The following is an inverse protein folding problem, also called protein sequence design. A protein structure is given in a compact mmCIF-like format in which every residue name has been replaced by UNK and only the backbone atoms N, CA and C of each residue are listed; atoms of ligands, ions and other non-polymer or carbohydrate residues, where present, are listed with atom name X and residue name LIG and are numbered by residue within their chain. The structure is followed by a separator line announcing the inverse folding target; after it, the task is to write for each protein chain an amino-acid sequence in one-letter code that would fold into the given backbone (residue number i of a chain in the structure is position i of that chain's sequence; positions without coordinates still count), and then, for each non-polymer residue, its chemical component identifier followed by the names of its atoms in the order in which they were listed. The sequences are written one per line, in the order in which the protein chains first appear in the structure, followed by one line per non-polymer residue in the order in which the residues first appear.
data_IF_689749866715
#
_entry.id   IF_689749866715
#
_cell.length_a   1.000
_cell.length_b   1.000
_cell.length_c   1.000
_cell.angle_alpha   90.00
_cell.angle_beta   90.00
_cell.angle_gamma   90.00
#
_symmetry.space_group_name_H-M   'P 1'
#
loop_
_entity.id
_entity.type
_entity.pdbx_description
1 polymer ?
#
# COMPACT_ATOMS: atom_id res chain seq x y z
N UNK A 1 21.89 -2.32 -3.13
CA UNK A 1 21.61 -1.41 -2.46
C UNK A 1 20.22 -0.62 -2.90
N UNK A 2 20.54 -0.39 -4.05
CA UNK A 2 19.33 0.31 -5.24
C UNK A 2 18.56 -0.57 -6.25
N UNK A 3 18.60 -2.13 -6.29
CA UNK A 3 17.94 -2.83 -6.72
C UNK A 3 16.68 -3.26 -5.93
N UNK A 4 16.91 -3.61 -4.09
CA UNK A 4 15.89 -3.85 -3.52
C UNK A 4 15.05 -2.87 -3.34
N UNK A 5 15.47 -1.32 -3.27
CA UNK A 5 14.78 -0.16 -2.98
C UNK A 5 13.83 0.06 -4.22
N UNK A 6 14.07 0.07 -5.86
CA UNK A 6 13.48 0.26 -6.92
C UNK A 6 12.49 -1.24 -6.59
N UNK A 7 12.27 -2.36 -6.55
CA UNK A 7 11.72 -3.23 -5.84
C UNK A 7 10.47 -2.85 -5.13
N UNK A 8 11.25 -2.25 -3.94
CA UNK A 8 9.58 -1.80 -2.52
C UNK A 8 9.26 -1.26 -3.46
N UNK A 9 9.45 0.43 -3.85
CA UNK A 9 9.18 1.50 -4.48
C UNK A 9 7.88 0.91 -5.60
N UNK A 10 8.35 0.14 -6.19
CA UNK A 10 7.31 -0.45 -7.04
C UNK A 10 6.19 -1.34 -6.79
N UNK A 11 6.65 -2.04 -5.46
CA UNK A 11 5.69 -2.70 -4.82
C UNK A 11 4.87 -1.86 -3.65
N UNK A 12 4.96 -0.83 -3.62
CA UNK A 12 4.29 0.19 -2.37
C UNK A 12 3.27 1.06 -3.87
N UNK A 13 4.09 1.20 -4.92
CA UNK A 13 2.68 1.59 -5.79
C UNK A 13 1.61 0.61 -6.51
N UNK A 14 1.96 -0.29 -6.54
CA UNK A 14 1.23 -1.44 -7.05
C UNK A 14 -0.04 -1.86 -6.05
N UNK A 15 0.52 -1.24 -4.76
CA UNK A 15 -0.78 -1.75 -3.70
C UNK A 15 -1.35 -0.40 -3.42
N UNK A 16 -0.83 0.75 -3.49
CA UNK A 16 -1.70 1.74 -3.54
C UNK A 16 -2.64 2.23 -5.18
N UNK A 17 -2.25 1.45 -5.72
CA UNK A 17 -2.74 0.91 -7.29
C UNK A 17 -3.95 0.17 -7.56
N UNK A 18 -3.80 -0.79 -6.70
CA UNK A 18 -4.53 -2.42 -6.08
C UNK A 18 -6.09 -1.16 -5.33
N UNK A 19 -5.63 -0.43 -4.78
CA UNK A 19 -6.48 -0.27 -3.11
C UNK A 19 -7.51 0.74 -4.08
N UNK A 20 -7.02 1.70 -4.93
CA UNK A 20 -7.73 3.01 -5.74
C UNK A 20 -8.39 2.17 -6.44
N UNK A 21 -8.38 0.48 -6.92
CA UNK A 21 -9.72 0.13 -7.94
C UNK A 21 -10.39 -1.21 -7.18
N UNK A 22 -10.05 -0.67 -6.16
CA UNK A 22 -10.78 -2.30 -4.78
C UNK A 22 -12.20 -1.39 -4.35
N UNK A 23 -13.17 -2.04 -4.75
CA UNK A 23 -15.13 -1.70 -4.55
C UNK A 23 -15.08 -1.96 -2.83
N UNK A 24 -13.96 -2.74 -2.08
CA UNK A 24 -14.55 -2.67 -0.74
C UNK A 24 -13.59 -1.39 -0.29
N UNK A 25 -12.52 -1.00 -0.77
CA UNK A 25 -11.46 0.51 0.10
C UNK A 25 -12.88 1.53 -0.32
N UNK A 26 -13.29 1.53 -1.89
CA UNK A 26 -13.97 3.31 -2.07
C UNK A 26 -15.48 2.83 -1.33
N UNK A 27 -15.75 1.90 -1.04
CA UNK A 27 -16.94 1.93 -0.23
C UNK A 27 -16.94 2.43 1.44
N UNK A 28 -15.90 1.94 2.07
CA UNK A 28 -15.12 2.51 3.09
C UNK A 28 -14.78 4.03 3.05
N UNK A 29 -13.90 4.19 2.06
CA UNK A 29 -13.94 5.68 1.58
C UNK A 29 -14.81 6.43 2.00
N UNK A 30 -16.05 6.17 1.12
CA UNK A 30 -17.71 7.00 1.29
C UNK A 30 -18.15 6.92 2.45
N UNK A 31 -18.07 5.55 3.24
CA UNK A 31 -18.54 5.83 4.71
C UNK A 31 -17.78 6.62 5.78
N UNK A 32 -16.41 6.64 5.82
CA UNK A 32 -15.78 7.89 6.36
C UNK A 32 -15.90 9.29 5.87
N UNK A 33 -16.15 9.66 5.04
CA UNK A 33 -16.52 11.05 4.46
C UNK A 33 -18.09 11.20 4.80
N UNK A 34 -19.10 10.61 4.66
CA UNK A 34 -20.55 10.90 5.56
C UNK A 34 -20.27 10.66 6.89
N UNK A 35 -19.45 9.85 7.41
CA UNK A 35 -19.76 9.57 8.71
C UNK A 35 -19.04 11.07 9.84
N UNK A 36 -17.79 11.84 8.97
CA UNK A 36 -17.38 13.18 8.96
C UNK A 36 -18.33 14.45 8.97
N UNK A 37 -19.37 13.74 8.01
CA UNK A 37 -20.29 15.21 7.86
C UNK A 37 -19.10 16.35 6.67
N UNK A 38 -18.78 15.34 5.47
CA UNK A 38 -18.06 16.47 4.67
C UNK A 38 -19.12 16.92 3.55
N UNK A 39 -19.10 17.82 3.37
CA UNK A 39 -20.20 18.36 2.35
C UNK A 39 -19.61 17.87 0.43
N UNK A 40 -20.19 18.37 0.25
CA UNK A 40 -20.20 17.64 -1.38
C UNK A 40 -19.44 19.06 -2.16
N UNK A 41 -18.73 18.35 -3.10
CA UNK A 41 -17.21 19.15 -3.53
C UNK A 41 -16.57 19.87 -2.63
N UNK A 42 -16.28 19.20 -1.22
CA UNK A 42 -15.21 19.71 -0.04
C UNK A 42 -14.05 19.03 -0.01
N UNK A 43 -13.33 19.23 -1.43
CA UNK A 43 -11.87 18.44 -1.54
C UNK A 43 -11.05 18.40 -0.34
N UNK A 44 -10.97 19.61 0.67
CA UNK A 44 -9.72 19.18 1.38
C UNK A 44 -10.33 19.17 2.90
N UNK A 45 -11.65 18.84 3.04
CA UNK A 45 -13.04 18.46 3.89
C UNK A 45 -12.80 16.78 3.93
N UNK A 46 -12.51 16.53 2.84
CA UNK A 46 -12.86 14.58 2.39
C UNK A 46 -11.28 14.81 2.90
N UNK A 47 -10.08 14.87 1.88
CA UNK A 47 -8.74 14.64 2.05
C UNK A 47 -8.70 14.67 3.88
N UNK A 48 -9.22 16.03 4.68
CA UNK A 48 -8.64 15.95 6.56
C UNK A 48 -9.36 14.51 6.75
N UNK A 49 -10.52 14.75 6.54
CA UNK A 49 -11.47 13.38 7.20
C UNK A 49 -10.82 11.70 6.80
N UNK A 50 -10.11 11.72 5.75
CA UNK A 50 -9.95 10.55 5.57
C UNK A 50 -8.18 10.53 5.97
N UNK A 51 -7.65 11.86 6.25
CA UNK A 51 -6.44 11.90 7.08
C UNK A 51 -6.80 11.50 8.44
N UNK A 52 -7.65 12.06 8.79
CA UNK A 52 -7.93 12.67 10.55
C UNK A 52 -8.49 10.62 10.88
N UNK A 53 -8.99 9.45 9.64
CA UNK A 53 -9.25 8.59 10.32
C UNK A 53 -8.57 7.46 10.09
N UNK A 54 -7.64 7.96 9.36
CA UNK A 54 -6.49 6.80 9.12
C UNK A 54 -5.53 6.43 10.31
N UNK A 55 -5.74 7.88 11.00
CA UNK A 55 -4.69 8.84 12.08
C UNK A 55 -4.97 7.78 13.36
N UNK A 56 -6.13 8.37 13.64
CA UNK A 56 -6.75 7.21 14.67
C UNK A 56 -7.17 5.99 14.72
N UNK A 57 -7.58 5.30 13.95
CA UNK A 57 -7.81 4.11 13.33
C UNK A 57 -6.90 2.84 12.94
N UNK A 58 -5.79 3.72 12.35
CA UNK A 58 -5.01 2.42 11.82
C UNK A 58 -4.02 2.23 13.13
N UNK A 59 -3.50 1.44 13.58
CA UNK A 59 -2.56 1.14 14.78
C UNK A 59 -1.13 0.71 14.56
N UNK A 60 -0.14 1.63 14.73
CA UNK A 60 1.08 1.76 14.26
C UNK A 60 1.80 0.91 14.76
N UNK A 61 2.35 -0.27 14.41
CA UNK A 61 3.32 -1.48 14.40
C UNK A 61 4.69 -1.25 13.80
N UNK A 62 5.83 -1.62 14.18
CA UNK A 62 7.34 -1.64 13.65
C UNK A 62 6.81 -2.79 12.47
N UNK A 63 7.56 -3.22 11.46
CA UNK A 63 7.42 -4.74 10.75
C UNK A 63 8.45 -5.70 11.55
N UNK A 64 8.46 -6.94 11.67
CA UNK A 64 9.48 -7.94 12.23
C UNK A 64 10.95 -7.06 11.32
N UNK A 65 11.73 -7.66 12.87
CA UNK A 65 13.12 -7.47 12.38
C UNK A 65 14.25 -7.69 10.93
N UNK A 66 14.20 -6.71 10.36
CA UNK A 66 14.88 -7.17 9.14
C UNK A 66 14.08 -7.64 8.22
N UNK A 67 12.26 -8.05 8.28
CA UNK A 67 12.07 -8.41 7.41
C UNK A 67 11.20 -7.30 6.99
N UNK A 68 10.80 -6.86 5.57
CA UNK A 68 9.97 -5.77 4.68
C UNK A 68 8.55 -6.09 4.42
N UNK A 69 7.56 -5.68 4.83
CA UNK A 69 6.23 -6.54 5.37
C UNK A 69 4.97 -5.66 4.91
N UNK A 70 4.27 -6.33 3.62
CA UNK A 70 3.56 -4.81 3.25
C UNK A 70 2.33 -5.61 3.31
N UNK A 71 1.08 -4.72 3.51
CA UNK A 71 -0.32 -5.31 3.21
C UNK A 71 -0.89 -4.50 2.30
N UNK A 72 -2.38 -4.86 1.83
CA UNK A 72 -3.16 -4.54 0.69
C UNK A 72 -3.80 -3.06 2.04
N UNK A 73 -4.38 -2.20 1.27
CA UNK A 73 -5.64 -1.12 1.80
C UNK A 73 -6.94 -2.33 2.26
N UNK A 74 -7.38 -3.02 1.55
CA UNK A 74 -8.18 -3.92 1.86
C UNK A 74 -8.02 -4.67 3.43
N UNK A 75 -7.23 -5.17 3.37
CA UNK A 75 -6.64 -5.91 4.33
C UNK A 75 -6.42 -5.46 5.23
N UNK A 76 -5.58 -4.16 5.56
CA UNK A 76 -5.61 -3.16 6.63
C UNK A 76 -6.59 -2.72 7.25
N UNK A 77 -7.87 -2.46 5.89
CA UNK A 77 -9.18 -1.84 6.69
C UNK A 77 -9.97 -3.16 7.21
N UNK A 78 -10.04 -4.48 6.86
CA UNK A 78 -10.41 -5.29 7.33
C UNK A 78 -10.07 -5.43 8.78
N UNK A 79 -8.80 -5.48 9.19
CA UNK A 79 -8.44 -5.84 10.35
C UNK A 79 -8.68 -4.67 11.42
N UNK A 80 -8.34 -3.15 10.88
CA UNK A 80 -9.33 -2.33 11.43
C UNK A 80 -10.76 -2.24 11.81
N UNK A 81 -11.70 -2.74 10.94
CA UNK A 81 -12.99 -3.26 11.25
C UNK A 81 -12.92 -4.33 12.37
N UNK A 82 -11.88 -5.13 12.84
CA UNK A 82 -12.16 -6.39 13.74
C UNK A 82 -11.59 -5.99 14.99
N UNK A 83 -10.84 -4.78 15.13
CA UNK A 83 -10.31 -4.23 16.46
C UNK A 83 -8.24 -4.65 16.24
N UNK A 84 -8.08 -5.46 15.23
CA UNK A 84 -6.52 -5.87 14.95
C UNK A 84 -5.85 -4.91 14.12
N UNK A 85 -5.85 -3.89 13.73
CA UNK A 85 -5.02 -3.70 12.86
C UNK A 85 -3.78 -3.29 13.50
N UNK A 86 -2.75 -3.72 12.28
CA UNK A 86 -1.03 -3.41 12.88
C UNK A 86 -0.75 -3.19 11.63
N UNK A 87 0.47 -1.85 11.15
CA UNK A 87 0.79 -1.32 9.47
C UNK A 87 2.05 -0.17 10.25
N UNK A 88 2.80 -0.87 9.60
CA UNK A 88 4.24 0.20 9.76
C UNK A 88 3.77 1.61 8.95
N UNK A 89 4.92 2.61 8.57
CA UNK A 89 4.64 3.95 8.01
C UNK A 89 3.99 3.72 6.40
N UNK A 90 5.13 2.60 5.59
CA UNK A 90 4.07 2.28 4.22
C UNK A 90 2.98 1.57 4.49
N UNK A 91 2.54 0.95 5.23
CA UNK A 91 1.07 0.09 5.30
C UNK A 91 0.26 1.51 5.22
N UNK A 92 0.14 2.59 5.91
CA UNK A 92 -0.54 3.71 6.36
C UNK A 92 -0.50 4.55 5.18
N UNK A 93 0.43 4.48 4.19
CA UNK A 93 0.52 5.30 3.26
C UNK A 93 -0.36 4.66 1.89
N UNK A 94 -0.34 2.90 1.92
CA UNK A 94 -0.90 2.62 1.13
C UNK A 94 -2.33 2.25 1.90
N UNK A 95 -3.20 3.03 2.68
CA UNK A 95 -4.55 2.74 3.10
C UNK A 95 -4.92 4.11 2.56
N UNK A 96 -4.41 5.26 3.55
CA UNK A 96 -4.25 6.67 3.14
C UNK A 96 -4.97 6.94 1.28
N UNK A 97 -3.68 6.46 0.77
CA UNK A 97 -3.35 6.65 -0.71
C UNK A 97 -4.48 6.71 -1.71
N UNK A 98 -4.61 4.80 -1.17
CA UNK A 98 -6.04 4.09 -1.69
C UNK A 98 -7.60 4.38 -0.92
N UNK A 99 -7.85 5.02 -0.44
CA UNK A 99 -8.94 5.27 0.28
C UNK A 99 -9.66 6.39 -0.52
N UNK A 100 -8.12 7.44 -0.68
CA UNK A 100 -8.18 9.03 -1.83
C UNK A 100 -8.05 8.63 -3.24
N UNK A 101 -7.20 7.74 -3.67
CA UNK A 101 -7.78 6.96 -5.18
C UNK A 101 -8.66 6.76 -5.63
N UNK A 102 -9.26 5.88 -4.50
CA UNK A 102 -10.59 5.29 -4.85
C UNK A 102 -11.99 6.19 -5.10
N UNK A 103 -11.65 7.64 -4.50
CA UNK A 103 -12.46 8.61 -4.06
C UNK A 103 -12.01 9.38 -5.66
N UNK A 104 -10.89 9.48 -6.13
CA UNK A 104 -10.61 9.53 -7.79
C UNK A 104 -9.31 10.92 -7.42
N UNK A 105 -8.81 10.85 -6.21
CA UNK A 105 -8.01 11.93 -6.13
C UNK A 105 -6.28 10.99 -6.67
N UNK A 106 -5.81 12.03 -7.34
CA UNK A 106 -4.44 11.53 -7.57
C UNK A 106 -3.65 11.67 -6.33
N UNK A 107 -2.95 10.53 -5.79
CA UNK A 107 -2.31 9.88 -4.83
C UNK A 107 -1.08 9.91 -5.21
N UNK A 108 -0.18 9.48 -3.94
CA UNK A 108 1.53 8.85 -3.86
C UNK A 108 1.99 8.53 -2.47
N UNK A 109 3.07 8.87 -2.18
CA UNK A 109 3.81 8.39 -1.13
C UNK A 109 5.21 9.72 -1.97
N UNK A 110 5.64 10.07 -0.60
CA UNK A 110 6.87 10.56 -0.45
C UNK A 110 7.96 9.92 0.37
N UNK A 111 9.18 8.97 -0.06
CA UNK A 111 10.04 8.07 0.62
C UNK A 111 10.99 9.41 0.93
N UNK A 112 11.27 9.16 2.29
CA UNK A 112 12.38 10.51 2.93
C UNK A 112 13.47 9.87 3.69
N UNK A 113 14.18 10.73 3.68
CA UNK A 113 15.63 10.43 5.19
C UNK A 113 15.27 11.72 6.25
N UNK A 114 14.66 10.90 7.32
CA UNK A 114 14.20 11.39 8.49
C UNK A 114 14.90 11.96 9.51
N UNK A 115 16.37 11.69 9.66
CA UNK A 115 17.05 11.43 10.37
C UNK A 115 18.59 11.61 9.94
N UNK A 116 18.77 12.16 8.62
CA UNK A 116 19.85 12.95 8.13
C UNK A 116 21.06 12.21 8.18
N UNK A 117 20.71 10.47 7.91
CA UNK A 117 21.76 9.73 7.32
C UNK A 117 22.14 9.17 5.97
N UNK A 118 21.31 9.53 5.53
CA UNK A 118 21.83 9.33 3.85
C UNK A 118 20.53 8.00 3.12
N UNK A 119 19.58 7.89 4.46
CA UNK A 119 19.44 6.27 4.22
C UNK A 119 18.10 6.63 4.09
N UNK A 120 17.03 6.88 3.61
CA UNK A 120 15.38 6.41 3.63
C UNK A 120 15.07 5.77 4.54
N UNK A 121 14.11 6.08 5.03
CA UNK A 121 13.82 5.01 6.37
C UNK A 121 12.54 5.70 6.69
N UNK A 122 10.97 6.48 6.21
CA UNK A 122 10.29 6.77 6.40
C UNK A 122 9.44 7.13 5.13
N UNK A 123 7.84 7.29 5.34
CA UNK A 123 7.36 6.92 4.18
C UNK A 123 6.11 7.89 4.31
N UNK A 124 5.59 9.12 3.59
CA UNK A 124 4.35 9.92 4.19
C UNK A 124 3.55 9.89 2.89
N UNK A 125 2.26 9.96 2.90
CA UNK A 125 1.66 9.99 1.68
C UNK A 125 1.58 11.54 1.22
N UNK A 126 1.49 11.67 -0.10
CA UNK A 126 1.30 12.84 -0.79
C UNK A 126 -0.64 12.60 -1.62
N UNK A 127 -0.72 13.75 -2.04
CA UNK A 127 -2.61 13.95 -2.41
C UNK A 127 -2.49 15.26 -3.44
N UNK A 128 -2.98 15.37 -4.27
CA UNK A 128 -3.86 16.74 -5.38
C UNK A 128 -4.90 16.43 -5.69
N UNK A 129 -5.83 17.69 -5.44
CA UNK A 129 -6.99 18.15 -5.38
C UNK A 129 -6.86 18.48 -6.97
N UNK A 130 -8.36 18.38 -7.68
CA UNK A 130 -8.50 18.00 -8.72
C UNK A 130 -8.62 19.93 -9.48
N UNK A 131 -9.15 20.54 -8.72
CA UNK A 131 -8.97 22.36 -8.53
C UNK A 131 -7.77 22.81 -7.64
N UNK A 132 -7.29 24.13 -7.85
CA UNK A 132 -7.16 25.16 -7.22
C UNK A 132 -7.59 24.82 -5.71
N UNK A 133 -6.64 24.67 -5.00
CA UNK A 133 -7.55 25.24 -3.37
C UNK A 133 -7.13 26.71 -2.96
N UNK A 134 -7.91 27.59 -2.02
CA UNK A 134 -7.47 28.34 -1.11
C UNK A 134 -6.15 28.68 -0.32
N UNK A 135 -6.13 27.25 0.21
CA UNK A 135 -5.50 26.97 1.46
C UNK A 135 -4.00 26.55 0.45
N UNK A 136 -3.49 26.04 -0.59
CA UNK A 136 -2.60 24.90 -1.22
C UNK A 136 -2.30 24.90 -2.71
N UNK A 137 -3.39 25.79 -3.40
CA UNK A 137 -3.21 26.09 -4.52
C UNK A 137 -3.57 24.98 -5.16
N UNK A 138 -2.89 24.69 -6.95
CA UNK A 138 -2.18 23.68 -7.39
C UNK A 138 -1.20 22.69 -6.69
N UNK A 139 -0.42 22.69 -5.63
CA UNK A 139 0.43 22.09 -5.22
C UNK A 139 -0.38 20.50 -4.11
N UNK A 140 1.47 19.94 -4.36
CA UNK A 140 0.50 18.28 -3.76
C UNK A 140 0.61 18.82 -2.25
N UNK A 141 -0.01 18.08 -1.73
CA UNK A 141 -0.40 17.98 0.03
C UNK A 141 0.47 16.88 0.05
N UNK A 142 1.04 16.72 1.74
CA UNK A 142 1.74 15.67 2.15
C UNK A 142 0.90 15.78 3.77
N UNK A 143 0.83 14.42 3.91
CA UNK A 143 0.27 13.71 4.88
C UNK A 143 1.04 13.01 5.78
N UNK A 144 1.65 13.28 6.72
CA UNK A 144 2.88 12.42 7.94
C UNK A 144 1.61 11.97 8.57
N UNK A 145 1.11 10.42 8.35
CA UNK A 145 0.30 9.61 8.96
C UNK A 145 0.66 9.08 10.20
N UNK A 146 1.79 8.61 10.20
CA UNK A 146 2.33 7.73 11.79
C UNK A 146 2.13 8.45 13.04
N UNK A 147 1.83 10.08 12.96
CA UNK A 147 1.96 11.00 13.84
C UNK A 147 0.43 11.49 13.86
N UNK A 148 -0.35 11.05 14.80
CA UNK A 148 -2.21 11.53 14.79
C UNK A 148 -2.22 13.10 15.04
N UNK A 149 -1.23 14.02 15.42
CA UNK A 149 -1.73 15.19 15.72
C UNK A 149 -0.93 16.48 14.77
N UNK A 150 -0.38 15.80 14.09
CA UNK A 150 0.39 16.36 12.81
C UNK A 150 -0.87 16.15 11.49
N UNK A 151 -0.71 17.99 11.35
CA UNK A 151 -2.05 18.46 9.79
C UNK A 151 -1.45 18.07 8.66
N UNK A 152 -2.15 18.24 7.87
CA UNK A 152 -1.71 18.54 6.79
C UNK A 152 -0.91 19.52 6.04
N UNK A 153 0.75 19.05 5.32
CA UNK A 153 2.14 19.39 5.17
C UNK A 153 2.13 20.03 6.20
N UNK A 154 2.62 19.06 7.57
CA UNK A 154 3.58 18.87 8.48
C UNK A 154 3.97 17.74 8.10
N UNK A 155 4.95 17.82 8.13
CA UNK A 155 5.91 16.54 8.48
C UNK A 155 7.50 16.49 9.38
N UNK A 156 7.93 15.40 9.55
CA UNK A 156 9.34 15.10 10.08
C UNK A 156 10.54 16.17 9.26
N UNK A 157 11.80 16.28 9.92
CA UNK A 157 12.78 16.90 9.20
C UNK A 157 12.99 16.00 7.93
N UNK A 158 13.58 16.71 7.08
CA UNK A 158 13.65 15.76 5.80
C UNK A 158 14.82 16.36 5.36
N UNK A 159 15.80 15.39 4.89
CA UNK A 159 17.16 15.69 4.04
C UNK A 159 17.16 15.09 2.57
N UNK A 160 16.45 14.22 2.24
CA UNK A 160 16.21 13.24 0.96
C UNK A 160 15.16 13.03 0.96
N UNK A 161 14.25 13.52 -0.47
CA UNK A 161 13.09 12.58 -0.73
C UNK A 161 13.13 12.07 -2.08
N UNK A 162 12.43 11.10 -2.29
CA UNK A 162 12.01 10.05 -3.30
C UNK A 162 10.38 10.19 -3.49
N UNK A 163 9.63 10.82 -4.52
CA UNK A 163 8.64 11.16 -4.84
C UNK A 163 8.36 9.63 -5.57
N UNK A 164 6.96 9.18 -5.18
CA UNK A 164 6.05 8.10 -6.01
C UNK A 164 4.68 8.13 -6.16
N UNK A 165 4.75 8.67 -7.55
CA UNK A 165 2.72 8.82 -7.60
C UNK A 165 2.34 7.36 -8.37
N UNK A 166 0.97 7.14 -7.78
CA UNK A 166 -0.13 6.21 -8.25
C UNK A 166 -0.62 6.18 -9.52
N UNK A 167 -0.02 5.43 -10.69
CA UNK A 167 -0.51 5.46 -12.21
C UNK A 167 -1.98 4.78 -12.18
N UNK A 168 -2.80 5.63 -12.20
CA UNK A 168 -4.46 5.03 -12.71
C UNK A 168 -4.80 4.41 -14.07
N UNK A 169 -4.11 4.71 -14.90
CA UNK A 169 -3.37 4.73 -16.06
C UNK A 169 -3.63 2.69 -16.51
N UNK A 170 -2.73 1.98 -15.30
CA UNK A 170 -2.49 0.59 -15.52
C UNK A 170 -4.07 -0.25 -15.35
N UNK A 171 -3.35 -0.93 -16.18
CA UNK A 171 -4.78 -2.07 -16.56
C UNK A 171 -4.14 -3.52 -16.29
N UNK A 172 -2.96 -3.61 -15.25
CA UNK A 172 -2.38 -4.80 -14.70
C UNK A 172 -3.29 -5.68 -13.39
N UNK A 173 -3.33 -6.92 -13.81
CA UNK A 173 -3.96 -7.56 -12.68
C UNK A 173 -3.37 -7.42 -11.41
N UNK A 174 -4.22 -7.09 -10.26
CA UNK A 174 -4.10 -7.18 -8.76
C UNK A 174 -2.98 -7.82 -8.18
N UNK A 175 -1.83 -7.26 -7.61
CA UNK A 175 -0.58 -8.31 -7.29
C UNK A 175 -1.49 -10.21 -6.07
N UNK A 176 -2.22 -9.84 -5.68
CA UNK A 176 -3.00 -10.66 -4.62
C UNK A 176 -4.15 -11.94 -6.16
N UNK A 177 -3.92 -11.11 -7.37
CA UNK A 177 -4.83 -12.00 -7.63
C UNK A 177 -3.90 -12.68 -8.94
N UNK A 178 -2.41 -12.18 -8.87
CA UNK A 178 -1.76 -12.77 -10.29
C UNK A 178 -1.22 -14.22 -9.93
N UNK A 179 -1.44 -14.62 -8.51
CA UNK A 179 -1.36 -15.81 -7.80
C UNK A 179 -1.84 -16.94 -8.45
N UNK A 180 -3.55 -16.76 -8.82
CA UNK A 180 -4.49 -17.11 -8.68
C UNK A 180 -4.82 -17.17 -10.73
N UNK A 181 -4.26 -16.16 -11.39
CA UNK A 181 -4.43 -16.17 -12.67
C UNK A 181 -3.42 -17.06 -13.63
N UNK A 182 -2.00 -17.28 -12.50
CA UNK A 182 -1.08 -18.17 -12.66
C UNK A 182 -1.56 -19.54 -12.74
N UNK A 183 -2.62 -20.24 -11.87
CA UNK A 183 -3.25 -21.37 -11.80
C UNK A 183 -4.26 -21.82 -12.34
N UNK A 184 -4.81 -20.84 -12.84
CA UNK A 184 -5.63 -21.34 -13.97
C UNK A 184 -5.87 -21.77 -15.40
N UNK A 185 -4.67 -21.13 -16.11
CA UNK A 185 -3.78 -21.66 -16.63
C UNK A 185 -3.15 -23.31 -16.61
N UNK A 186 -3.64 -23.50 -15.58
CA UNK A 186 -3.15 -25.12 -15.34
C UNK A 186 -4.13 -26.04 -15.20
N UNK A 187 -5.32 -25.93 -15.42
CA UNK A 187 -6.76 -26.39 -15.19
C UNK A 187 -8.13 -26.33 -16.00
N UNK A 188 -7.22 -26.52 -17.43
CA UNK A 188 -8.35 -26.83 -18.30
C UNK A 188 -7.81 -27.87 -19.78
N UNK A 189 -8.20 -28.66 -20.07
CA UNK A 189 -8.09 -29.03 -21.09
C UNK A 189 -7.43 -30.63 -21.71
N UNK A 190 -8.24 -32.00 -21.32
CA UNK A 190 -8.52 -33.33 -21.83
C UNK A 190 -7.21 -34.23 -22.29
N UNK A 191 -7.82 -35.48 -22.21
CA UNK A 191 -6.69 -36.41 -22.38
C UNK A 191 -6.20 -36.87 -23.49
N UNK A 192 -4.59 -37.30 -23.70
CA UNK A 192 -4.04 -38.11 -24.35
C UNK A 192 -2.61 -38.80 -23.90
N UNK A 193 -2.42 -40.29 -24.22
CA UNK A 193 -1.23 -40.89 -23.40
C UNK A 193 0.22 -40.34 -23.22
N UNK A 194 0.61 -41.07 -22.31
CA UNK A 194 2.10 -41.63 -22.95
C UNK A 194 3.09 -40.93 -22.68
N UNK A 195 4.05 -41.25 -21.48
CA UNK A 195 5.93 -41.48 -21.26
C UNK A 195 6.13 -39.92 -20.76
N UNK A 196 6.04 -40.01 -19.16
CA UNK A 196 7.68 -39.77 -18.59
C UNK A 196 8.44 -38.72 -18.81
N UNK A 197 8.29 -37.48 -17.70
CA UNK A 197 9.63 -37.17 -17.40
C UNK A 197 9.08 -36.05 -16.05
N UNK A 198 9.67 -36.44 -14.74
CA UNK A 198 8.20 -35.59 -14.05
C UNK A 198 10.04 -34.54 -13.57
N UNK A 199 9.57 -33.57 -13.47
CA UNK A 199 10.80 -32.32 -12.82
C UNK A 199 11.38 -32.71 -11.52
N UNK A 200 12.28 -32.78 -11.34
CA UNK A 200 12.62 -32.99 -9.50
C UNK A 200 13.42 -31.81 -9.83
N UNK A 201 12.66 -31.60 -7.83
CA UNK A 201 12.54 -30.51 -7.37
C UNK A 201 14.42 -30.61 -6.84
N UNK A 202 15.22 -29.39 -6.95
CA UNK A 202 16.63 -28.89 -7.07
C UNK A 202 16.81 -29.20 -5.67
N UNK A 203 15.86 -29.17 -4.50
CA UNK A 203 16.29 -29.09 -3.00
C UNK A 203 15.83 -30.72 -2.49
N UNK A 204 15.44 -32.01 -3.53
CA UNK A 204 14.93 -33.28 -2.96
C UNK A 204 16.09 -33.99 -2.51
N UNK A 205 17.38 -33.35 -2.70
CA UNK A 205 18.76 -34.42 -2.27
C UNK A 205 18.93 -33.89 -0.94
N UNK A 206 18.81 -32.66 -0.24
CA UNK A 206 19.41 -31.51 0.83
C UNK A 206 18.47 -32.11 2.32
N UNK A 207 17.37 -32.71 1.56
CA UNK A 207 16.44 -33.28 3.26
C UNK A 207 16.41 -34.75 3.47
N UNK A 208 17.20 -35.42 2.83
CA UNK A 208 17.11 -36.78 3.16
C UNK A 208 18.21 -37.03 4.21
N UNK A 209 19.22 -36.45 4.36
CA UNK A 209 20.16 -36.76 5.41
C UNK A 209 20.27 -36.38 6.85
N UNK A 210 19.29 -36.23 7.26
CA UNK A 210 18.74 -35.76 8.73
C UNK A 210 17.88 -36.69 9.84
N UNK A 211 17.61 -37.59 8.83
CA UNK A 211 16.38 -38.18 9.30
C UNK A 211 17.31 -40.03 9.09
N UNK A 212 18.05 -40.67 9.56
CA UNK A 212 18.42 -41.45 9.99
C UNK A 212 19.76 -41.52 10.77
N UNK A 213 19.82 -41.65 11.91
CA UNK A 213 21.01 -41.99 13.07
C UNK A 213 20.54 -42.66 14.23
N UNK A 214 19.76 -44.07 13.69
CA UNK A 214 19.62 -45.14 15.39
C UNK A 214 20.49 -46.32 14.54
#
# INVERSE_FOLDING_TARGET
MEQRFKVVVEYLRRLIEDGLRDRFVRQKAIEIIHRAGVKQHDELGEITAITKWVQNNVHYVKDPWAVEYFMTARRILKDVDAGQSGADCDDFVIVWASLLGALGYQTGAIIVDSNKDGVFNHVMGCVKTMGPTKKYGNKWIVAELIFPNFKLNQSVPISRVYPLIADASTSRTPIHHQNIAGGINSLSGGPSGSLGTGYKHPYSRVLGFIQDKR
#
